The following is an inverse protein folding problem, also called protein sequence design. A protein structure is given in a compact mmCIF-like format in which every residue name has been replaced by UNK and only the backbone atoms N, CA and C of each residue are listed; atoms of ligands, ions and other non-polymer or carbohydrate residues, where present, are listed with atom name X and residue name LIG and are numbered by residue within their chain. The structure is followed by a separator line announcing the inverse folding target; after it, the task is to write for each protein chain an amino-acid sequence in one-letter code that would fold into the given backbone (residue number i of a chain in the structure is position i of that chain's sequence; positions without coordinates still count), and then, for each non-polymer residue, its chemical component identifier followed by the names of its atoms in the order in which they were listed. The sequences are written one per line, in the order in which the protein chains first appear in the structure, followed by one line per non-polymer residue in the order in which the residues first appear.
data_IF_857186904880
#
_entry.id   IF_857186904880
#
_cell.length_a   1.000
_cell.length_b   1.000
_cell.length_c   1.000
_cell.angle_alpha   90.00
_cell.angle_beta   90.00
_cell.angle_gamma   90.00
#
_symmetry.space_group_name_H-M   'P 1'
#
loop_
_entity.id
_entity.type
_entity.pdbx_description
1 polymer ?
#
# COMPACT_ATOMS: atom_id res chain seq x y z
N UNK A 1 -24.92 -12.60 11.63
CA UNK A 1 -24.66 -11.56 11.02
C UNK A 1 -24.45 -11.49 9.48
N UNK A 2 -25.05 -11.12 8.59
CA UNK A 2 -24.77 -11.26 6.85
C UNK A 2 -23.03 -10.36 6.83
N UNK A 3 -22.54 -11.27 6.04
CA UNK A 3 -20.85 -11.25 5.66
C UNK A 3 -21.27 -9.01 5.39
N UNK A 4 -20.34 -8.55 5.35
CA UNK A 4 -20.25 -7.11 4.87
C UNK A 4 -19.06 -7.00 4.32
N UNK A 5 -19.23 -6.81 3.19
CA UNK A 5 -18.29 -6.49 1.99
C UNK A 5 -17.33 -5.20 1.91
N UNK A 6 -18.75 -4.12 2.36
CA UNK A 6 -18.28 -2.51 2.62
C UNK A 6 -17.22 -2.48 3.72
N UNK A 7 -18.00 -3.17 4.54
CA UNK A 7 -16.84 -2.92 5.67
C UNK A 7 -15.48 -3.60 5.17
N UNK A 8 -15.36 -4.75 4.96
CA UNK A 8 -14.26 -5.42 4.62
C UNK A 8 -13.21 -4.89 3.32
N UNK A 9 -14.21 -4.09 2.55
CA UNK A 9 -13.05 -3.22 1.62
C UNK A 9 -12.34 -2.53 2.23
N UNK A 10 -13.36 -1.80 3.35
CA UNK A 10 -13.31 -0.47 4.03
C UNK A 10 -11.60 -0.96 4.76
N UNK A 11 -11.46 -2.34 5.35
CA UNK A 11 -10.65 -2.46 6.25
C UNK A 11 -9.25 -3.26 5.48
N UNK A 12 -9.42 -3.19 3.63
CA UNK A 12 -8.50 -3.62 2.67
C UNK A 12 -7.94 -2.51 2.78
N UNK A 13 -8.56 -1.19 2.30
CA UNK A 13 -8.00 -0.10 1.85
C UNK A 13 -7.63 0.59 3.14
N UNK A 14 -8.37 0.64 3.96
CA UNK A 14 -7.27 1.03 5.85
C UNK A 14 -5.89 0.49 5.78
N UNK A 15 -5.83 -1.17 5.81
CA UNK A 15 -4.45 -1.76 5.67
C UNK A 15 -3.58 -0.85 4.89
N UNK A 16 -3.58 -1.41 3.53
CA UNK A 16 -3.19 -0.71 2.66
C UNK A 16 -2.42 0.63 3.02
N UNK A 17 -3.42 1.62 3.02
CA UNK A 17 -3.09 3.12 3.37
C UNK A 17 -1.63 3.29 4.82
N UNK A 18 -2.30 2.48 5.58
CA UNK A 18 -1.31 2.29 7.05
C UNK A 18 -0.29 1.26 6.38
N UNK A 19 0.08 0.10 5.61
CA UNK A 19 1.03 -0.10 4.99
C UNK A 19 2.21 1.34 4.43
N UNK A 20 1.20 1.47 3.20
CA UNK A 20 2.18 2.35 2.25
C UNK A 20 2.51 3.76 3.71
N UNK A 21 1.88 4.28 4.27
CA UNK A 21 2.44 4.99 5.54
C UNK A 21 3.38 4.28 6.51
N UNK A 22 3.51 3.26 6.35
CA UNK A 22 4.83 2.64 7.09
C UNK A 22 5.99 2.31 6.10
N UNK A 23 5.72 2.42 5.23
CA UNK A 23 7.01 2.53 4.11
C UNK A 23 7.55 3.98 4.04
N UNK A 24 6.89 4.71 4.10
CA UNK A 24 7.57 6.18 3.88
C UNK A 24 8.27 6.06 5.75
N UNK A 25 8.00 6.27 6.15
CA UNK A 25 8.35 6.02 7.72
C UNK A 25 9.56 4.73 7.76
N UNK A 26 9.70 4.06 7.01
CA UNK A 26 10.72 3.18 7.18
C UNK A 26 11.88 3.41 6.38
N UNK A 27 11.70 4.21 4.59
CA UNK A 27 12.22 4.89 4.09
C UNK A 27 13.05 5.82 4.50
N UNK A 28 12.30 7.06 5.25
CA UNK A 28 12.90 8.05 5.91
C UNK A 28 14.11 7.53 7.30
N UNK A 29 13.55 6.86 7.82
CA UNK A 29 14.77 6.40 8.66
C UNK A 29 15.73 5.33 8.37
N UNK A 30 15.85 4.83 7.20
CA UNK A 30 17.09 4.45 6.66
C UNK A 30 18.32 4.97 6.30
N UNK A 31 19.85 5.19 7.03
CA UNK A 31 20.95 5.62 6.82
C UNK A 31 20.74 6.36 5.18
N UNK A 32 21.30 7.16 5.24
CA UNK A 32 21.40 8.29 4.19
C UNK A 32 22.78 7.63 3.55
N UNK A 33 22.80 6.68 2.17
CA UNK A 33 23.78 5.83 2.33
C UNK A 33 24.97 7.15 1.74
N UNK A 34 25.28 7.64 0.18
CA UNK A 34 25.16 8.26 -0.47
C UNK A 34 25.14 9.92 -0.12
N UNK A 35 23.90 10.28 0.97
CA UNK A 35 23.34 11.26 0.78
C UNK A 35 22.20 12.10 -0.29
N UNK A 36 22.41 10.97 -1.41
CA UNK A 36 21.70 11.11 -2.85
C UNK A 36 20.32 11.80 -2.83
N UNK A 37 19.68 10.94 -2.07
CA UNK A 37 18.07 10.78 -1.19
C UNK A 37 17.71 9.64 -2.20
N UNK A 38 18.66 8.93 -3.27
CA UNK A 38 17.86 7.96 -4.04
C UNK A 38 17.30 7.03 -3.71
N UNK A 39 17.39 6.90 -1.81
CA UNK A 39 15.98 5.74 -1.20
C UNK A 39 14.20 6.23 -1.23
N UNK A 40 14.40 7.47 -2.03
CA UNK A 40 12.94 8.23 -2.24
C UNK A 40 12.68 7.26 -3.63
N UNK A 41 13.42 7.57 -4.26
CA UNK A 41 12.53 6.38 -5.84
C UNK A 41 12.01 5.05 -5.69
N UNK A 42 12.26 4.74 -4.33
CA UNK A 42 11.36 3.20 -3.51
C UNK A 42 9.81 3.59 -3.33
N UNK A 43 9.73 5.04 -3.13
CA UNK A 43 8.33 6.08 -2.78
C UNK A 43 7.39 5.37 -4.16
N UNK A 44 8.11 5.91 -5.41
CA UNK A 44 7.36 5.80 -6.44
C UNK A 44 6.48 4.63 -6.91
N UNK A 45 6.87 3.20 -6.90
CA UNK A 45 6.61 1.82 -7.25
C UNK A 45 5.33 1.95 -6.40
N UNK A 46 5.79 2.49 -4.67
CA UNK A 46 4.60 1.86 -3.52
C UNK A 46 3.30 2.53 -3.88
N UNK A 47 4.03 4.28 -4.25
CA UNK A 47 2.64 5.32 -4.41
C UNK A 47 1.89 4.83 -5.57
N UNK A 48 2.36 4.47 -6.49
CA UNK A 48 1.35 3.75 -8.16
C UNK A 48 0.65 2.53 -7.74
N UNK A 49 1.22 1.82 -6.81
CA UNK A 49 0.44 0.66 -6.10
C UNK A 49 -1.02 1.07 -5.18
N UNK A 50 -0.69 2.69 -4.28
CA UNK A 50 -1.34 3.06 -3.79
C UNK A 50 -2.13 3.45 -4.30
N UNK A 51 -1.76 4.84 -5.35
CA UNK A 51 -2.57 5.19 -6.41
C UNK A 51 -3.91 4.89 -7.08
N UNK A 52 -3.24 3.63 -7.67
CA UNK A 52 -3.59 2.22 -8.49
C UNK A 52 -4.66 1.51 -8.13
N UNK A 53 -4.64 0.66 -6.68
CA UNK A 53 -5.46 0.15 -5.94
C UNK A 53 -6.38 0.49 -4.77
N UNK A 54 -5.78 1.59 -3.78
CA UNK A 54 -6.33 1.80 -2.95
C UNK A 54 -6.77 3.32 -2.86
N UNK A 55 -6.62 3.95 -3.37
CA UNK A 55 -7.17 5.36 -3.73
C UNK A 55 -8.60 5.05 -4.16
N UNK A 56 -8.62 4.16 -5.86
CA UNK A 56 -9.98 3.69 -6.08
C UNK A 56 -10.66 3.31 -4.83
N UNK A 57 -10.39 2.42 -4.18
CA UNK A 57 -11.05 1.61 -3.17
C UNK A 57 -11.17 2.40 -2.20
N UNK A 58 -11.02 3.54 -1.47
CA UNK A 58 -11.82 4.37 -0.97
C UNK A 58 -12.85 4.95 -1.15
N UNK A 59 -12.67 5.41 -2.70
CA UNK A 59 -13.81 5.78 -3.63
C UNK A 59 -14.84 4.94 -3.41
N UNK A 60 -15.22 4.00 -3.95
CA UNK A 60 -15.90 2.96 -4.26
C UNK A 60 -16.69 2.39 -2.61
N UNK A 61 -15.86 2.48 -1.24
CA UNK A 61 -16.00 1.85 -0.25
C UNK A 61 -17.19 3.18 0.14
N UNK A 62 -16.69 4.99 -0.25
CA UNK A 62 -17.37 5.73 0.11
C UNK A 62 -19.08 6.28 -0.57
N UNK A 63 -18.53 5.88 -1.87
CA UNK A 63 -20.11 5.82 -2.74
C UNK A 63 -20.81 4.28 -2.49
N UNK A 64 -20.24 3.25 -1.55
CA UNK A 64 -21.44 2.73 -1.45
C UNK A 64 -21.25 1.63 -2.79
N UNK A 65 -20.55 1.35 -3.75
CA UNK A 65 -20.90 0.47 -5.03
C UNK A 65 -19.41 -0.34 -4.87
N UNK A 66 -20.03 -1.63 -5.67
CA UNK A 66 -18.72 -2.82 -6.23
C UNK A 66 -18.35 -3.56 -5.11
N UNK A 67 -19.15 -3.42 -3.76
CA UNK A 67 -17.93 -3.61 -2.52
C UNK A 67 -17.13 -5.09 -2.42
N UNK A 68 -17.76 -6.10 -3.48
CA UNK A 68 -17.04 -7.21 -4.08
C UNK A 68 -16.14 -7.48 -4.93
N UNK A 69 -15.94 -6.21 -5.47
CA UNK A 69 -15.03 -6.16 -6.83
C UNK A 69 -14.11 -5.32 -6.22
N UNK A 70 -14.29 -4.63 -5.15
CA UNK A 70 -13.13 -3.57 -4.27
C UNK A 70 -12.72 -4.40 -3.31
N UNK A 71 -13.55 -5.44 -2.60
CA UNK A 71 -12.62 -6.55 -1.75
C UNK A 71 -11.26 -7.08 -2.73
N UNK A 72 -11.65 -7.21 -3.77
CA UNK A 72 -11.08 -8.47 -4.72
C UNK A 72 -9.50 -7.42 -4.81
N UNK A 73 -10.19 -6.04 -5.94
CA UNK A 73 -9.09 -5.06 -6.07
C UNK A 73 -8.00 -4.54 -4.69
N UNK A 74 -8.87 -4.73 -3.65
CA UNK A 74 -7.78 -4.15 -2.73
C UNK A 74 -6.80 -5.20 -1.93
N UNK A 75 -7.58 -6.37 -2.29
CA UNK A 75 -6.39 -7.85 -2.28
C UNK A 75 -5.34 -8.25 -3.42
N UNK A 76 -5.67 -7.76 -4.15
CA UNK A 76 -4.72 -7.68 -5.18
C UNK A 76 -3.73 -6.64 -4.83
N UNK A 77 -3.96 -5.82 -4.39
CA UNK A 77 -3.01 -4.29 -4.27
C UNK A 77 -2.76 -4.75 -2.96
N UNK A 78 -2.32 -5.12 -1.90
CA UNK A 78 -2.44 -6.07 -0.91
C UNK A 78 -0.92 -6.14 -1.05
N UNK A 79 -1.32 -7.81 -1.67
CA UNK A 79 -0.33 -8.63 -2.73
C UNK A 79 0.76 -8.01 -3.51
N UNK A 80 0.32 -6.84 -4.06
CA UNK A 80 1.75 -6.39 -5.18
C UNK A 80 2.12 -5.20 -4.39
N UNK A 81 1.99 -4.88 -2.99
CA UNK A 81 2.84 -4.03 -2.11
C UNK A 81 3.53 -4.88 -1.84
N UNK A 82 3.32 -5.99 -0.70
CA UNK A 82 3.80 -6.97 0.08
C UNK A 82 5.32 -7.68 -1.12
N UNK A 83 4.71 -7.82 -1.96
CA UNK A 83 5.71 -8.26 -2.94
C UNK A 83 7.05 -7.05 -3.34
N UNK A 84 6.51 -5.89 -3.68
CA UNK A 84 7.65 -4.57 -3.84
C UNK A 84 8.08 -4.03 -2.84
N UNK A 85 7.51 -4.15 -1.12
CA UNK A 85 8.02 -3.79 -0.19
C UNK A 85 9.09 -5.32 0.09
N UNK A 86 8.95 -6.44 0.01
CA UNK A 86 9.92 -7.28 -0.03
C UNK A 86 11.49 -7.55 -0.15
N UNK A 87 10.95 -6.82 -2.18
CA UNK A 87 12.37 -6.74 -3.10
C UNK A 87 12.72 -5.36 -2.04
N UNK A 88 12.14 -4.36 -2.37
CA UNK A 88 12.96 -3.06 -1.53
C UNK A 88 13.67 -3.26 -0.35
N UNK A 89 12.60 -4.51 0.45
CA UNK A 89 13.88 -4.66 1.74
C UNK A 89 15.49 -5.66 1.85
N UNK A 90 15.43 -6.28 0.19
CA UNK A 90 16.23 -6.66 0.24
C UNK A 90 17.61 -5.84 -0.19
N UNK A 91 16.77 -5.09 -0.75
CA UNK A 91 17.91 -3.59 -1.54
C UNK A 91 18.42 -2.97 -0.34
N UNK A 92 17.63 -2.73 1.01
CA UNK A 92 18.19 -1.47 1.76
C UNK A 92 19.31 -2.09 2.63
N UNK A 93 20.21 -1.51 2.70
CA UNK A 93 21.40 -1.66 3.44
C UNK A 93 21.13 -2.39 4.74
N UNK A 94 21.50 -4.00 5.48
CA UNK A 94 21.07 -3.96 6.79
C UNK A 94 22.14 -3.61 7.73
N UNK A 95 21.42 -2.94 8.63
CA UNK A 95 22.33 -2.62 9.56
C UNK A 95 23.24 -3.66 10.24
#
# INVERSE_FOLDING_TARGET
MPFNFRKLAALIATAGTLFWLYTFYHIANVPQGDGSGFQWLAVFPLGMVFGAFFLPAWLLVAIGRLPRFNTALGLCGLIAFAIIWAQLLNEFPKS
#
